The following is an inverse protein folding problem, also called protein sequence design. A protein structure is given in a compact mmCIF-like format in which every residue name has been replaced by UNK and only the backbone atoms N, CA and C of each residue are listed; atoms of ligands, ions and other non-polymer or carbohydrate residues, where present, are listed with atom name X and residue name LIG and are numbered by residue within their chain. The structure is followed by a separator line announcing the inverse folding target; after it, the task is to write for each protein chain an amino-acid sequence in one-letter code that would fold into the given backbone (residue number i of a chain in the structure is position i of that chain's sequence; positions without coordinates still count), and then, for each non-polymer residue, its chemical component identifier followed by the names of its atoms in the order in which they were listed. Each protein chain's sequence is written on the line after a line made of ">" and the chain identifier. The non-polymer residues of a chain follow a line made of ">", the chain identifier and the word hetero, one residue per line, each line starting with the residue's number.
data_IF_697601262654
#
_entry.id   IF_697601262654
#
_cell.length_a   1.000
_cell.length_b   1.000
_cell.length_c   1.000
_cell.angle_alpha   90.00
_cell.angle_beta   90.00
_cell.angle_gamma   90.00
#
_symmetry.space_group_name_H-M   'P 1'
#
loop_
_entity.id
_entity.type
_entity.pdbx_description
1 polymer ?
#
# COMPACT_ATOMS: atom_id res chain seq x y z
N UNK A 1 -6.23 -2.12 6.06
CA UNK A 1 -5.32 -0.75 4.90
C UNK A 1 -4.12 -1.48 4.50
N UNK A 2 -3.63 -2.04 5.42
CA UNK A 2 -1.81 -2.53 6.21
C UNK A 2 -1.82 -4.04 6.32
N UNK A 3 -3.01 -5.18 6.28
CA UNK A 3 -2.88 -6.32 6.86
C UNK A 3 -1.90 -6.68 5.70
N UNK A 4 -2.14 -6.56 4.42
CA UNK A 4 0.06 -7.23 3.79
C UNK A 4 0.80 -6.63 3.93
N UNK A 5 0.54 -5.26 4.21
CA UNK A 5 2.25 -4.53 4.81
C UNK A 5 2.67 -4.91 6.26
N UNK A 6 1.63 -5.35 7.10
CA UNK A 6 1.66 -5.77 8.27
C UNK A 6 2.51 -7.75 8.49
N UNK A 7 1.95 -8.11 7.53
CA UNK A 7 1.92 -9.73 7.29
C UNK A 7 3.13 -9.78 6.75
N UNK A 8 4.00 -8.92 5.56
CA UNK A 8 5.24 -9.08 5.20
C UNK A 8 5.99 -8.65 6.25
N UNK A 9 5.86 -7.66 6.84
CA UNK A 9 7.14 -7.30 7.78
C UNK A 9 7.15 -8.41 8.73
N UNK A 10 5.92 -8.55 9.14
CA UNK A 10 6.05 -9.44 10.64
C UNK A 10 7.10 -11.17 10.43
N UNK A 11 6.47 -11.49 8.99
CA UNK A 11 7.50 -12.28 8.39
C UNK A 11 8.75 -12.28 7.95
N UNK A 12 9.03 -10.75 7.32
CA UNK A 12 10.49 -11.04 7.21
C UNK A 12 11.29 -10.63 8.71
N UNK A 13 11.13 -9.91 9.51
CA UNK A 13 11.00 -9.92 11.17
C UNK A 13 11.52 -11.49 11.71
N UNK A 14 9.99 -12.20 11.34
CA UNK A 14 10.38 -13.58 12.00
C UNK A 14 11.62 -14.08 11.20
N UNK A 15 11.78 -14.09 9.99
CA UNK A 15 13.00 -14.92 9.63
C UNK A 15 14.19 -14.23 9.68
N UNK A 16 14.30 -12.90 10.54
CA UNK A 16 15.70 -12.40 10.97
C UNK A 16 15.52 -12.93 12.27
N UNK A 17 15.05 -12.80 13.22
CA UNK A 17 15.16 -13.76 14.72
C UNK A 17 15.31 -15.55 14.80
N UNK A 18 14.84 -16.10 13.50
CA UNK A 18 15.64 -17.30 12.97
C UNK A 18 16.44 -17.38 13.14
N UNK A 19 17.39 -16.58 11.56
CA UNK A 19 18.76 -16.50 11.93
C UNK A 19 19.79 -16.00 13.17
N UNK A 20 19.12 -14.97 13.62
CA UNK A 20 20.01 -14.79 14.51
C UNK A 20 19.97 -15.55 16.20
N UNK A 21 19.23 -15.99 16.23
CA UNK A 21 18.84 -17.63 16.99
C UNK A 21 20.17 -18.84 16.50
N UNK A 22 19.68 -19.44 14.92
CA UNK A 22 20.94 -19.92 14.32
C UNK A 22 22.73 -19.74 14.86
N UNK A 23 22.54 -18.03 14.90
CA UNK A 23 23.93 -18.17 15.24
C UNK A 23 24.38 -17.53 16.12
N UNK A 24 23.65 -17.74 17.36
CA UNK A 24 23.45 -17.93 18.53
C UNK A 24 23.34 -19.54 18.70
N UNK A 25 22.84 -20.40 18.19
CA UNK A 25 23.51 -21.90 18.54
C UNK A 25 24.75 -22.39 17.80
N UNK A 26 24.99 -21.45 16.96
CA UNK A 26 26.13 -21.94 16.00
C UNK A 26 27.70 -21.49 16.66
N UNK A 27 27.21 -20.18 17.85
CA UNK A 27 28.32 -20.32 18.64
C UNK A 27 28.60 -20.64 20.32
N UNK A 28 27.31 -21.49 20.25
CA UNK A 28 27.33 -21.47 21.55
C UNK A 28 27.10 -21.31 22.77
N UNK A 29 26.49 -19.97 22.48
CA UNK A 29 25.92 -18.20 23.67
C UNK A 29 24.86 -19.66 24.04
N UNK A 30 24.89 -19.21 25.59
CA UNK A 30 24.14 -19.73 27.00
C UNK A 30 22.44 -19.07 26.66
N UNK A 31 21.33 -20.07 25.82
CA UNK A 31 19.97 -19.38 25.60
C UNK A 31 19.35 -19.64 27.03
N UNK A 32 18.66 -18.77 27.52
CA UNK A 32 17.67 -18.74 28.40
C UNK A 32 16.27 -19.40 27.89
N UNK A 33 15.98 -20.44 28.51
CA UNK A 33 14.46 -21.03 28.10
C UNK A 33 13.80 -19.53 28.25
N UNK A 34 12.77 -19.63 27.02
CA UNK A 34 11.75 -18.26 27.23
C UNK A 34 12.01 -17.01 26.56
N UNK A 35 13.28 -16.82 26.22
CA UNK A 35 14.10 -15.69 25.95
C UNK A 35 15.16 -15.85 24.62
N UNK A 36 15.06 -17.19 23.80
CA UNK A 36 15.02 -17.71 22.99
C UNK A 36 15.74 -16.31 21.61
N UNK A 37 13.90 -15.67 21.34
CA UNK A 37 13.90 -14.83 19.71
C UNK A 37 13.73 -13.14 20.40
N UNK A 38 14.28 -12.68 22.18
CA UNK A 38 14.21 -11.93 22.81
C UNK A 38 15.44 -10.49 21.91
N UNK A 39 15.61 -10.09 21.43
CA UNK A 39 16.24 -9.11 21.14
C UNK A 39 16.34 -6.91 21.89
N UNK A 40 17.41 -6.75 22.03
CA UNK A 40 17.60 -5.64 22.83
C UNK A 40 16.49 -4.59 21.28
N UNK A 41 16.39 -3.33 22.15
CA UNK A 41 15.58 -2.29 21.21
C UNK A 41 16.67 -1.80 20.42
N UNK A 42 17.56 -1.89 20.15
CA UNK A 42 18.69 -1.08 18.91
C UNK A 42 18.58 -2.09 17.34
N UNK A 43 18.72 -3.58 18.48
CA UNK A 43 18.67 -4.24 17.22
C UNK A 43 17.34 -4.57 16.73
N UNK A 44 16.45 -4.61 17.37
CA UNK A 44 15.09 -4.27 16.84
C UNK A 44 14.38 -2.86 15.54
N UNK A 45 15.19 -2.03 16.40
CA UNK A 45 14.83 -1.00 15.43
C UNK A 45 15.94 -1.36 14.05
N UNK A 46 17.32 -1.47 14.24
CA UNK A 46 17.91 -1.58 13.02
C UNK A 46 17.25 -2.42 11.86
N UNK A 47 16.28 -3.88 12.71
CA UNK A 47 15.95 -4.77 11.79
C UNK A 47 14.83 -4.31 10.95
N UNK A 48 13.93 -3.41 11.84
CA UNK A 48 13.13 -2.56 11.50
C UNK A 48 13.68 -1.60 9.82
N UNK A 49 14.42 -0.94 10.28
CA UNK A 49 14.97 -0.20 9.06
C UNK A 49 14.83 -1.07 7.67
N UNK A 50 16.39 -1.83 8.46
CA UNK A 50 16.49 -2.74 6.81
C UNK A 50 14.75 -3.76 6.24
N UNK A 51 14.77 -4.33 7.12
CA UNK A 51 12.63 -4.68 6.68
C UNK A 51 12.18 -3.32 5.46
N UNK A 52 11.78 -2.22 6.25
CA UNK A 52 11.23 -1.78 5.64
C UNK A 52 11.68 -0.67 4.25
N UNK A 53 13.28 -0.66 4.18
CA UNK A 53 13.91 -0.64 2.95
C UNK A 53 13.61 -2.01 1.95
N UNK A 54 13.80 -3.13 2.26
CA UNK A 54 12.93 -3.93 1.53
C UNK A 54 12.08 -4.06 0.90
N UNK A 55 11.00 -3.81 1.61
CA UNK A 55 9.29 -3.92 1.34
C UNK A 55 9.71 -2.59 0.78
N UNK A 56 10.02 -1.04 0.59
CA UNK A 56 10.16 -0.29 -0.46
C UNK A 56 10.29 -0.99 -1.60
N UNK A 57 10.80 -1.59 -2.09
CA UNK A 57 10.88 -2.38 -3.49
C UNK A 57 9.87 -2.93 -3.70
N UNK A 58 9.18 -3.47 -3.08
CA UNK A 58 8.37 -3.99 -3.80
C UNK A 58 6.72 -3.96 -3.67
N UNK A 59 6.28 -4.51 -4.86
CA UNK A 59 4.93 -4.08 -5.20
C UNK A 59 3.79 -4.21 -3.86
N UNK A 60 4.07 -4.34 -2.79
CA UNK A 60 3.05 -5.31 -1.95
C UNK A 60 2.76 -3.91 -1.31
N UNK A 61 3.27 -2.61 -0.79
CA UNK A 61 2.70 -1.63 -0.60
C UNK A 61 1.91 -0.64 -1.40
N UNK A 62 1.96 -0.53 -2.80
CA UNK A 62 1.25 -0.25 -3.66
C UNK A 62 -0.31 -0.58 -4.10
N UNK A 63 0.03 -2.64 -3.90
CA UNK A 63 -0.78 -3.43 -3.87
C UNK A 63 -2.16 -2.91 -2.61
N UNK A 64 -1.00 -3.16 -1.51
CA UNK A 64 -2.27 -2.59 -0.25
C UNK A 64 -3.39 -1.12 -0.53
N UNK A 65 -2.36 -0.23 -0.89
CA UNK A 65 -2.59 1.02 -1.63
C UNK A 65 -3.95 1.06 -1.96
N UNK A 66 -3.72 0.48 -3.02
CA UNK A 66 -4.29 0.11 -4.28
C UNK A 66 -5.70 -0.20 -3.81
N UNK A 67 -5.84 -1.30 -3.12
CA UNK A 67 -6.91 -2.78 -2.76
C UNK A 67 -8.07 -1.11 -1.37
N UNK A 68 -7.12 -0.36 -0.84
CA UNK A 68 -7.78 0.40 -0.10
C UNK A 68 -8.63 1.48 -0.48
N UNK A 69 -7.91 1.76 -2.12
CA UNK A 69 -9.15 2.94 -2.63
C UNK A 69 -7.52 3.89 -2.46
N UNK A 70 -6.89 4.24 -1.76
CA UNK A 70 -5.69 5.23 -0.98
C UNK A 70 -5.14 5.97 -2.69
N UNK A 71 -4.64 4.59 -3.16
CA UNK A 71 -4.20 5.17 -4.56
C UNK A 71 -5.35 4.88 -5.23
N UNK A 72 -5.41 6.23 -6.07
CA UNK A 72 -6.35 6.35 -6.55
C UNK A 72 -5.99 6.46 -8.11
N UNK A 73 -5.70 5.58 -8.69
CA UNK A 73 -5.57 5.32 -10.02
C UNK A 73 -6.53 6.44 -10.60
N UNK A 74 -6.49 8.37 -10.88
CA UNK A 74 -6.42 9.08 -10.70
C UNK A 74 -7.11 8.54 -12.93
N UNK A 75 -8.05 8.78 -13.36
CA UNK A 75 -8.97 8.47 -14.21
C UNK A 75 -7.61 8.87 -15.60
N UNK A 76 -7.07 7.75 -16.56
CA UNK A 76 -5.81 7.23 -17.10
C UNK A 76 -6.77 8.65 -17.99
N UNK A 77 -5.78 9.60 -18.48
CA UNK A 77 -5.80 10.64 -18.60
C UNK A 77 -5.61 10.43 -20.42
N UNK A 78 -4.90 9.21 -20.77
CA UNK A 78 -4.89 8.74 -21.84
C UNK A 78 -6.17 8.81 -22.62
N UNK A 79 -7.37 8.29 -21.69
CA UNK A 79 -8.66 8.18 -21.99
C UNK A 79 -9.55 9.73 -22.85
N UNK A 80 -9.03 10.79 -22.81
CA UNK A 80 -9.63 12.17 -23.29
C UNK A 80 -9.89 11.63 -24.84
N UNK A 81 -11.50 10.81 -25.07
CA UNK A 81 -11.93 11.14 -25.98
C UNK A 81 -12.43 12.78 -25.99
N UNK A 82 -11.42 13.47 -26.79
CA UNK A 82 -12.19 14.79 -27.54
C UNK A 82 -13.81 15.01 -27.47
N UNK A 83 -14.51 15.31 -26.17
CA UNK A 83 -15.29 15.96 -26.16
C UNK A 83 -15.07 17.29 -26.54
N UNK A 84 -15.00 17.67 -27.75
CA UNK A 84 -14.96 19.27 -28.33
C UNK A 84 -16.24 19.71 -27.47
N UNK A 85 -16.41 20.68 -27.01
CA UNK A 85 -17.36 21.34 -27.25
C UNK A 85 -17.45 22.51 -28.29
N UNK A 86 -18.30 21.50 -29.00
CA UNK A 86 -18.52 22.41 -30.38
C UNK A 86 -20.54 21.79 -30.67
N UNK A 87 -21.10 23.27 -30.19
CA UNK A 87 -22.46 23.16 -29.93
C UNK A 87 -23.14 23.98 -29.26
N UNK A 88 -22.99 25.26 -29.47
CA UNK A 88 -23.47 26.47 -29.03
C UNK A 88 -25.28 25.66 -29.05
N UNK A 89 -25.87 25.49 -27.75
CA UNK A 89 -27.33 24.94 -27.80
C UNK A 89 -27.76 26.33 -28.19
N UNK A 90 -28.79 26.15 -29.62
CA UNK A 90 -29.28 27.07 -29.93
C UNK A 90 -30.56 27.44 -29.04
N UNK A 91 -30.82 28.79 -28.35
CA UNK A 91 -31.65 29.25 -27.90
C UNK A 91 -32.98 28.54 -27.77
N UNK A 92 -33.72 28.59 -29.33
CA UNK A 92 -34.58 27.74 -29.43
C UNK A 92 -35.26 26.01 -28.89
N UNK A 93 -33.72 25.51 -28.93
CA UNK A 93 -34.03 24.10 -28.04
C UNK A 93 -34.02 24.33 -26.59
N UNK A 94 -33.98 25.10 -26.11
CA UNK A 94 -34.70 25.98 -24.18
C UNK A 94 -35.35 26.27 -24.37
N UNK A 95 -36.09 26.95 -25.53
CA UNK A 95 -37.74 26.90 -24.96
C UNK A 95 -38.47 26.17 -25.16
N UNK A 96 -37.83 25.10 -26.30
CA UNK A 96 -38.60 24.22 -26.61
C UNK A 96 -38.99 22.70 -25.17
N UNK A 97 -37.69 22.44 -24.86
CA UNK A 97 -37.91 21.93 -23.33
C UNK A 97 -38.50 22.82 -21.99
N UNK A 98 -38.45 24.03 -21.93
CA UNK A 98 -38.83 24.84 -21.02
C UNK A 98 -40.83 24.69 -21.23
N UNK A 99 -41.39 24.26 -22.68
CA UNK A 99 -42.50 24.25 -22.60
C UNK A 99 -42.77 23.04 -22.34
N UNK A 100 -42.41 21.95 -22.06
CA UNK A 100 -42.48 20.42 -22.01
C UNK A 100 -42.88 20.81 -20.44
N UNK A 101 -42.14 21.72 -19.57
CA UNK A 101 -42.63 21.48 -18.75
C UNK A 101 -43.70 21.89 -17.69
N UNK A 102 -44.65 22.51 -18.75
CA UNK A 102 -45.80 22.87 -18.37
C UNK A 102 -47.52 22.13 -19.12
N UNK A 103 -47.18 21.43 -18.94
CA UNK A 103 -48.56 20.17 -19.10
C UNK A 103 -48.29 19.05 -18.33
#
# INVERSE_FOLDING_TARGET
>A
MDAGIIAEFKRAYRRKQLRWVYEKIKRAEQIKKGDVYKVDQLQAMKWSKEIWQELQAKATIENCFRHTGIVFNGVDERSKKETGYSGDVEVEDIIFRAADLHL
#
